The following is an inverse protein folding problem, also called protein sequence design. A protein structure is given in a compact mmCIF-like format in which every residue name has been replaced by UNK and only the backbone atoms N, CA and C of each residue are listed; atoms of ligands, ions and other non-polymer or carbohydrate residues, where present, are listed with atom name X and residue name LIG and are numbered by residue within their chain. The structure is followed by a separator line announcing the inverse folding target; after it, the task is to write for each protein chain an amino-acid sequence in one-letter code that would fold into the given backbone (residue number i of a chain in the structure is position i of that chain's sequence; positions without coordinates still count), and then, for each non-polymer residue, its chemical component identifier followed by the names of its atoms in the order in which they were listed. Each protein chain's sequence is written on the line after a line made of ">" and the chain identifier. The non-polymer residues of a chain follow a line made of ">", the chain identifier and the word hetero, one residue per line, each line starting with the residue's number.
data_IF_528280393552
#
_entry.id   IF_528280393552
#
_cell.length_a   1.000
_cell.length_b   1.000
_cell.length_c   1.000
_cell.angle_alpha   90.00
_cell.angle_beta   90.00
_cell.angle_gamma   90.00
#
_symmetry.space_group_name_H-M   'P 1'
#
loop_
_entity.id
_entity.type
_entity.pdbx_description
1 polymer ?
#
# COMPACT_ATOMS: atom_id res chain seq x y z
N UNK A 1 -43.46 -25.89 -19.81
CA UNK A 1 -43.51 -24.56 -20.31
C UNK A 1 -42.96 -24.06 -19.35
N UNK A 2 -41.81 -23.26 -19.19
CA UNK A 2 -41.12 -22.08 -18.66
C UNK A 2 -41.65 -21.55 -16.81
N UNK A 3 -40.53 -22.42 -16.50
CA UNK A 3 -39.94 -21.98 -15.01
C UNK A 3 -38.41 -20.66 -15.66
N UNK A 4 -38.55 -20.14 -15.75
CA UNK A 4 -37.43 -19.00 -16.17
C UNK A 4 -36.72 -19.08 -14.43
N UNK A 5 -35.80 -19.66 -14.91
CA UNK A 5 -34.30 -19.68 -13.80
C UNK A 5 -34.09 -18.10 -13.54
N UNK A 6 -34.38 -16.80 -13.03
CA UNK A 6 -33.96 -15.93 -12.56
C UNK A 6 -32.82 -15.75 -11.32
N UNK A 7 -32.16 -16.75 -11.89
CA UNK A 7 -30.72 -16.53 -10.94
C UNK A 7 -30.09 -15.70 -11.62
N UNK A 8 -30.54 -14.21 -11.66
CA UNK A 8 -30.03 -13.40 -12.51
C UNK A 8 -28.68 -12.68 -11.58
N UNK A 9 -27.64 -12.89 -11.71
CA UNK A 9 -26.16 -11.89 -11.37
C UNK A 9 -26.32 -11.68 -9.66
N UNK A 10 -25.87 -12.69 -8.89
CA UNK A 10 -25.28 -12.32 -7.93
C UNK A 10 -23.88 -13.09 -8.28
N UNK A 11 -23.60 -12.49 -8.77
CA UNK A 11 -21.76 -12.74 -9.71
C UNK A 11 -21.69 -11.32 -8.56
N UNK A 12 -21.22 -12.15 -7.21
CA UNK A 12 -20.66 -11.45 -6.52
C UNK A 12 -19.42 -11.35 -6.66
N UNK A 13 -19.46 -9.51 -7.07
CA UNK A 13 -18.12 -8.75 -7.02
C UNK A 13 -17.01 -9.33 -5.78
N UNK A 14 -16.83 -10.24 -5.92
CA UNK A 14 -15.29 -10.45 -5.01
C UNK A 14 -14.76 -9.34 -5.19
N UNK A 15 -15.41 -8.39 -4.53
CA UNK A 15 -14.37 -7.22 -3.90
C UNK A 15 -12.94 -7.84 -3.38
N UNK A 16 -11.92 -8.29 -3.90
CA UNK A 16 -10.96 -8.68 -3.20
C UNK A 16 -10.52 -7.98 -1.83
N UNK A 17 -11.22 -8.33 -0.40
CA UNK A 17 -10.84 -7.51 0.80
C UNK A 17 -9.32 -7.04 0.29
N UNK A 18 -9.02 -6.15 0.68
CA UNK A 18 -7.42 -5.51 1.19
C UNK A 18 -7.53 -6.25 2.23
N UNK A 19 -6.24 -7.35 2.66
CA UNK A 19 -6.15 -8.16 3.49
C UNK A 19 -6.03 -7.07 4.85
N UNK A 20 -5.83 -6.32 4.96
CA UNK A 20 -6.07 -5.45 6.54
C UNK A 20 -7.18 -4.33 6.02
N UNK A 21 -7.52 -4.51 5.67
CA UNK A 21 -9.40 -3.47 5.18
C UNK A 21 -10.13 -4.05 4.77
N UNK A 22 -10.75 -5.52 5.47
CA UNK A 22 -11.30 -6.94 4.48
C UNK A 22 -12.78 -6.47 3.88
N UNK A 23 -13.54 -5.06 4.34
CA UNK A 23 -14.34 -3.83 4.08
C UNK A 23 -14.16 -3.21 3.14
N UNK A 24 -12.92 -3.31 2.94
CA UNK A 24 -12.63 -2.50 1.26
C UNK A 24 -12.42 -3.48 0.45
N UNK A 25 -12.32 -2.79 -0.92
CA UNK A 25 -12.31 -3.23 -1.80
C UNK A 25 -11.31 -2.27 -2.66
N UNK A 26 -10.40 -3.04 -3.75
CA UNK A 26 -10.23 -2.37 -4.56
C UNK A 26 -11.41 -1.51 -6.04
N UNK A 27 -10.92 0.21 -6.27
CA UNK A 27 -11.93 0.40 -7.31
C UNK A 27 -13.35 0.86 -5.90
N UNK A 28 -13.48 1.05 -4.95
CA UNK A 28 -14.20 1.23 -4.65
C UNK A 28 -14.56 3.23 -4.23
N UNK A 29 -15.55 3.60 -4.13
CA UNK A 29 -15.73 5.28 -4.48
C UNK A 29 -15.72 5.76 -3.14
N UNK A 30 -15.62 6.99 -3.29
CA UNK A 30 -15.01 7.81 -1.66
C UNK A 30 -16.42 7.87 -0.66
N UNK A 31 -17.97 7.63 -1.72
CA UNK A 31 -18.58 7.30 -0.43
C UNK A 31 -18.81 5.90 0.01
N UNK A 32 -18.19 4.75 -0.63
CA UNK A 32 -18.43 3.44 -0.37
C UNK A 32 -17.26 3.63 1.13
N UNK A 33 -15.86 4.14 1.15
CA UNK A 33 -15.15 4.34 1.83
C UNK A 33 -15.69 4.93 2.90
N UNK A 34 -16.60 6.15 2.95
CA UNK A 34 -16.50 6.91 4.51
C UNK A 34 -18.05 6.06 5.05
N UNK A 35 -18.50 4.62 4.57
CA UNK A 35 -19.23 3.86 4.90
C UNK A 35 -18.46 3.33 6.25
N UNK A 36 -17.39 2.96 5.80
CA UNK A 36 -16.27 2.11 6.87
C UNK A 36 -15.81 3.61 7.63
N UNK A 37 -15.04 4.10 6.83
CA UNK A 37 -14.15 5.29 7.64
C UNK A 37 -15.29 6.61 7.10
N UNK A 38 -15.97 6.88 8.53
CA UNK A 38 -17.42 8.09 8.38
C UNK A 38 -16.45 9.63 8.38
N UNK A 39 -15.34 9.82 9.60
CA UNK A 39 -14.69 10.63 9.18
C UNK A 39 -13.62 11.08 8.37
N UNK A 40 -13.59 10.72 7.51
CA UNK A 40 -12.79 10.52 6.23
C UNK A 40 -12.72 11.99 5.92
N UNK A 41 -11.25 12.69 5.42
CA UNK A 41 -11.70 14.16 4.77
C UNK A 41 -11.04 14.35 4.09
N UNK A 42 -11.39 15.22 2.74
CA UNK A 42 -9.95 15.26 1.58
C UNK A 42 -8.97 16.16 2.10
N UNK A 43 -8.20 15.84 1.33
CA UNK A 43 -6.53 16.23 0.82
C UNK A 43 -6.48 17.25 -0.22
N UNK A 44 -6.35 18.27 -0.12
CA UNK A 44 -6.13 18.98 -1.42
C UNK A 44 -5.03 18.43 -2.20
N UNK A 45 -5.28 18.20 -3.41
CA UNK A 45 -4.14 17.81 -4.49
C UNK A 45 -4.11 18.72 -5.93
N UNK A 46 -3.21 18.90 -5.80
CA UNK A 46 -2.75 19.63 -7.17
C UNK A 46 -2.63 18.75 -8.19
N UNK A 47 -2.73 17.22 -8.97
CA UNK A 47 -2.92 16.52 -9.41
C UNK A 47 -3.93 16.32 -9.74
N UNK A 48 -4.63 17.00 -11.36
CA UNK A 48 -5.95 16.63 -11.60
C UNK A 48 -6.64 15.43 -11.29
N UNK A 49 -6.20 14.43 -11.96
CA UNK A 49 -5.99 13.07 -12.04
C UNK A 49 -6.50 11.95 -10.34
N UNK A 50 -5.80 12.47 -9.18
CA UNK A 50 -5.69 11.67 -7.88
C UNK A 50 -5.90 12.91 -7.20
N UNK A 51 -7.03 11.83 -6.36
CA UNK A 51 -7.90 12.49 -4.98
C UNK A 51 -6.77 11.85 -4.01
N UNK A 52 -6.80 12.71 -2.77
CA UNK A 52 -6.32 11.99 -1.57
C UNK A 52 -7.53 12.33 -0.90
N UNK A 53 -7.89 11.18 0.33
CA UNK A 53 -8.08 11.37 1.16
C UNK A 53 -8.01 10.66 2.68
N UNK A 54 -7.89 11.53 4.18
CA UNK A 54 -7.13 11.04 5.06
C UNK A 54 -8.22 10.72 6.22
N UNK A 55 -8.19 9.84 7.21
CA UNK A 55 -8.95 9.07 8.01
C UNK A 55 -7.45 8.68 9.04
N UNK A 56 -8.17 9.84 10.49
CA UNK A 56 -6.78 9.65 11.84
C UNK A 56 -7.66 8.49 12.80
N UNK A 57 -7.11 7.52 12.77
CA UNK A 57 -8.26 6.59 13.53
C UNK A 57 -7.33 6.75 15.12
N UNK A 58 -8.35 7.09 16.28
CA UNK A 58 -8.33 7.57 17.11
C UNK A 58 -8.16 6.31 18.21
N UNK A 59 -7.21 6.38 19.69
CA UNK A 59 -6.59 5.64 20.18
C UNK A 59 -6.07 4.17 19.77
N UNK A 60 -5.22 4.50 18.60
CA UNK A 60 -4.36 3.56 17.67
C UNK A 60 -3.07 3.92 17.93
N UNK A 61 -1.47 3.01 17.19
CA UNK A 61 -0.72 3.40 16.84
C UNK A 61 -0.43 4.04 15.59
N UNK A 62 -1.39 4.37 15.13
CA UNK A 62 -1.67 4.89 13.44
C UNK A 62 -2.08 6.57 13.71
N UNK A 63 -0.86 7.28 13.44
CA UNK A 63 -1.36 8.43 12.81
C UNK A 63 -2.28 8.69 11.90
N UNK A 64 -2.15 8.40 10.73
CA UNK A 64 -2.91 8.66 9.64
C UNK A 64 -3.06 7.46 8.54
N UNK A 65 -4.54 7.32 7.85
CA UNK A 65 -4.41 6.22 6.73
C UNK A 65 -5.19 7.32 5.82
N UNK A 66 -4.30 7.60 4.79
CA UNK A 66 -4.34 8.10 3.32
C UNK A 66 -4.80 7.05 2.05
N UNK A 67 -6.15 7.13 1.93
CA UNK A 67 -6.95 6.88 0.33
C UNK A 67 -6.39 7.46 -0.60
N UNK A 68 -6.13 6.94 -1.76
CA UNK A 68 -5.81 7.31 -3.21
C UNK A 68 -6.93 6.96 -4.00
N UNK A 69 -7.27 7.79 -4.80
CA UNK A 69 -8.28 7.55 -5.40
C UNK A 69 -7.88 8.39 -7.28
N UNK A 70 -7.94 7.27 -8.10
CA UNK A 70 -8.02 8.02 -9.52
C UNK A 70 -9.76 7.47 -10.21
N UNK A 71 -9.94 8.90 -10.85
CA UNK A 71 -11.36 8.59 -11.25
C UNK A 71 -12.31 8.62 -10.13
N UNK A 72 -12.25 8.65 -8.96
CA UNK A 72 -13.36 8.30 -7.85
C UNK A 72 -13.25 6.81 -7.48
N UNK A 73 -11.97 6.51 -8.12
CA UNK A 73 -11.57 4.55 -7.87
C UNK A 73 -10.84 4.53 -6.96
N UNK A 74 -11.00 3.82 -5.87
CA UNK A 74 -9.69 3.32 -4.87
C UNK A 74 -8.57 2.77 -5.79
N UNK A 75 -7.48 2.91 -5.71
CA UNK A 75 -6.20 2.31 -5.74
C UNK A 75 -4.86 1.93 -5.46
N UNK A 76 -4.80 2.92 -3.89
CA UNK A 76 -3.77 2.49 -3.19
C UNK A 76 -4.35 3.49 -1.68
N UNK A 77 -3.78 2.46 -0.88
CA UNK A 77 -3.57 2.75 0.78
C UNK A 77 -2.58 3.18 1.69
N UNK A 78 -1.94 4.37 2.12
CA UNK A 78 -1.27 4.30 2.85
C UNK A 78 -0.81 4.40 4.28
N UNK A 79 -0.78 3.60 5.27
CA UNK A 79 -0.85 3.76 6.70
C UNK A 79 0.36 4.27 7.19
N UNK A 80 0.12 5.06 8.34
CA UNK A 80 1.56 5.91 8.28
C UNK A 80 1.10 5.58 9.73
N UNK A 81 2.32 5.12 10.76
CA UNK A 81 2.42 5.38 12.13
C UNK A 81 3.43 6.23 12.82
N UNK A 82 2.81 6.60 13.94
CA UNK A 82 2.82 7.48 15.26
C UNK A 82 3.94 7.11 15.25
N UNK A 83 5.08 7.95 15.49
CA UNK A 83 6.81 7.52 15.94
C UNK A 83 7.17 7.67 17.44
N UNK A 84 5.89 8.68 17.88
CA UNK A 84 5.86 8.67 18.91
C UNK A 84 5.42 7.47 20.15
N UNK A 85 4.52 6.32 18.98
CA UNK A 85 4.20 5.52 19.87
C UNK A 85 4.48 4.15 19.81
N UNK A 86 5.07 3.87 18.57
CA UNK A 86 5.48 2.78 17.42
C UNK A 86 7.26 2.26 18.32
N UNK A 87 7.28 1.59 18.53
CA UNK A 87 8.47 0.82 19.56
C UNK A 87 9.46 -0.09 18.34
N UNK A 88 10.41 -0.19 18.98
CA UNK A 88 11.37 -1.31 17.71
C UNK A 88 10.50 -2.74 17.59
N UNK A 89 9.79 -3.32 18.89
CA UNK A 89 9.87 -4.58 19.51
C UNK A 89 8.21 -4.44 18.29
N UNK A 90 7.43 -3.46 18.28
CA UNK A 90 5.88 -3.47 17.07
C UNK A 90 6.29 -3.44 16.02
N UNK A 91 7.78 -2.85 15.57
CA UNK A 91 7.96 -2.98 13.70
C UNK A 91 8.16 -4.50 13.48
N UNK A 92 8.62 -5.13 14.91
CA UNK A 92 9.44 -6.26 14.74
C UNK A 92 7.72 -7.03 14.32
N UNK A 93 7.49 -7.26 15.20
CA UNK A 93 6.01 -7.76 15.03
C UNK A 93 5.36 -7.55 13.66
N UNK A 94 4.96 -6.52 13.63
CA UNK A 94 4.51 -5.66 12.62
C UNK A 94 5.05 -6.52 11.14
N UNK A 95 6.33 -6.51 11.03
CA UNK A 95 7.14 -7.02 9.77
C UNK A 95 7.11 -8.89 9.98
N UNK A 96 6.55 -9.29 10.68
CA UNK A 96 6.60 -10.72 11.25
C UNK A 96 5.40 -11.24 10.91
N UNK A 97 4.05 -10.29 11.25
CA UNK A 97 3.12 -11.27 10.51
C UNK A 97 2.63 -10.76 9.48
N UNK A 98 3.06 -9.80 8.74
CA UNK A 98 3.46 -10.07 6.97
C UNK A 98 4.16 -10.43 6.57
N UNK A 99 5.20 -11.42 6.98
CA UNK A 99 6.11 -12.00 6.59
C UNK A 99 5.66 -13.52 6.52
N UNK A 100 4.65 -13.81 7.67
CA UNK A 100 4.06 -14.81 8.30
C UNK A 100 3.04 -15.51 7.37
N UNK A 101 1.97 -13.63 6.91
CA UNK A 101 0.53 -13.80 6.15
C UNK A 101 1.17 -14.39 4.59
N UNK A 102 2.39 -14.07 4.09
CA UNK A 102 2.34 -13.76 2.44
C UNK A 102 4.03 -14.14 2.11
N UNK A 103 4.75 -15.03 2.71
CA UNK A 103 5.83 -15.48 2.89
C UNK A 103 6.63 -14.39 2.89
N UNK A 104 8.05 -14.53 2.21
CA UNK A 104 9.55 -13.53 2.10
C UNK A 104 9.12 -12.69 1.51
N UNK A 105 9.45 -11.19 1.82
CA UNK A 105 9.27 -10.20 0.78
C UNK A 105 10.39 -9.78 -0.26
N UNK A 106 10.21 -9.06 -0.62
CA UNK A 106 11.33 -8.43 -1.58
C UNK A 106 11.83 -7.14 -1.00
N UNK A 107 13.00 -7.47 -0.73
CA UNK A 107 13.84 -6.23 0.49
C UNK A 107 14.74 -5.50 -0.92
N UNK A 108 14.31 -3.79 -0.67
CA UNK A 108 15.28 -3.19 -1.36
C UNK A 108 15.47 -1.83 -0.60
N UNK A 109 16.97 -1.42 -0.66
CA UNK A 109 17.05 -0.29 0.28
C UNK A 109 17.32 0.92 -0.87
N UNK A 110 16.73 1.93 -0.40
CA UNK A 110 16.74 3.37 -1.38
C UNK A 110 17.82 4.53 -0.41
N UNK A 111 18.12 5.26 -0.89
CA UNK A 111 18.72 6.76 -1.19
C UNK A 111 18.18 7.27 -1.78
N UNK A 112 18.02 9.09 -1.28
CA UNK A 112 17.41 10.02 -2.13
C UNK A 112 17.78 11.08 -1.56
N UNK A 113 18.52 11.73 -2.99
CA UNK A 113 19.34 13.26 -2.35
C UNK A 113 18.43 14.73 -3.41
N UNK A 114 17.94 15.08 -2.36
CA UNK A 114 17.53 16.33 -2.61
C UNK A 114 18.73 17.87 -1.85
N UNK A 115 18.39 19.05 -2.69
CA UNK A 115 19.38 19.84 -2.82
C UNK A 115 19.45 20.73 -0.61
N UNK A 116 18.70 20.12 -0.22
CA UNK A 116 18.75 20.25 1.50
C UNK A 116 18.53 19.39 1.93
N UNK A 117 18.36 18.32 2.13
CA UNK A 117 17.95 16.86 2.68
C UNK A 117 18.50 15.48 1.71
N UNK A 118 18.50 14.31 2.65
CA UNK A 118 18.21 13.50 2.13
C UNK A 118 17.40 12.65 2.72
N UNK A 119 17.05 11.17 1.96
CA UNK A 119 16.21 10.57 2.69
C UNK A 119 16.92 8.90 2.95
N UNK A 120 16.61 8.13 3.56
CA UNK A 120 17.47 6.37 3.30
C UNK A 120 16.15 5.99 3.76
N UNK A 121 16.19 4.49 3.39
CA UNK A 121 15.11 4.18 3.98
C UNK A 121 14.92 1.96 3.60
N UNK A 122 14.36 1.16 3.80
CA UNK A 122 14.19 -0.07 3.66
C UNK A 122 12.86 -0.27 3.26
N UNK A 123 12.70 -0.96 2.03
CA UNK A 123 11.05 -1.36 1.59
C UNK A 123 11.08 -2.38 1.61
N UNK A 124 10.02 -3.35 1.78
CA UNK A 124 9.88 -4.59 1.94
C UNK A 124 8.86 -5.24 1.35
N UNK A 125 8.59 -5.91 0.36
CA UNK A 125 7.29 -5.40 -0.69
C UNK A 125 7.16 -7.01 -0.37
N UNK A 126 5.85 -7.69 -0.56
CA UNK A 126 4.87 -8.51 -1.31
C UNK A 126 4.49 -8.65 -2.15
N UNK A 127 4.60 -9.72 -3.12
CA UNK A 127 3.15 -9.47 -4.27
C UNK A 127 1.83 -10.34 -3.92
N UNK A 128 0.92 -9.87 -3.74
CA UNK A 128 -0.47 -11.08 -4.01
C UNK A 128 -1.11 -10.55 -4.58
N UNK A 129 -1.58 -11.62 -5.76
CA UNK A 129 -2.04 -11.64 -7.09
C UNK A 129 -2.01 -10.17 -7.39
N UNK A 130 -2.72 -9.08 -7.66
CA UNK A 130 -2.74 -8.13 -8.77
C UNK A 130 -2.44 -6.71 -7.38
N UNK A 131 -2.28 -7.10 -6.15
CA UNK A 131 -1.99 -6.43 -4.75
C UNK A 131 -0.30 -6.28 -4.44
N UNK A 132 0.24 -4.78 -4.69
CA UNK A 132 1.81 -4.97 -3.67
C UNK A 132 0.87 -4.59 -2.25
N UNK A 133 1.92 -5.40 -0.97
CA UNK A 133 2.07 -4.65 -0.19
C UNK A 133 3.58 -3.98 0.64
N UNK A 134 4.33 -2.92 0.70
CA UNK A 134 5.48 -2.44 1.09
C UNK A 134 5.40 -1.90 2.93
N UNK A 135 6.50 -2.63 3.38
CA UNK A 135 6.54 -2.18 4.82
C UNK A 135 7.71 -1.50 4.82
N UNK A 136 7.73 -0.14 4.69
CA UNK A 136 8.97 0.76 4.51
C UNK A 136 9.30 1.64 5.82
N UNK A 137 10.26 1.50 5.98
CA UNK A 137 11.36 2.58 7.17
C UNK A 137 11.81 3.60 6.44
N UNK A 138 11.96 4.34 7.03
CA UNK A 138 12.15 5.63 6.13
C UNK A 138 12.84 6.52 6.80
N UNK A 139 14.23 7.30 6.85
CA UNK A 139 14.95 8.46 7.94
C UNK A 139 14.99 9.25 6.93
N UNK A 140 14.60 10.84 7.48
CA UNK A 140 15.03 12.03 6.71
C UNK A 140 16.39 12.68 7.65
N UNK A 141 17.37 13.19 6.51
CA UNK A 141 18.14 13.94 6.90
C UNK A 141 18.09 14.87 6.80
N UNK A 142 19.22 16.23 7.45
CA UNK A 142 19.22 17.73 7.07
C UNK A 142 20.89 17.27 6.05
N UNK A 143 20.85 18.50 5.73
CA UNK A 143 22.31 18.51 4.79
C UNK A 143 23.13 18.50 5.87
N UNK A 144 23.58 18.03 7.03
CA UNK A 144 24.61 18.24 7.77
C UNK A 144 24.41 16.63 8.33
N UNK A 145 23.85 16.00 7.87
CA UNK A 145 23.48 14.60 8.15
C UNK A 145 22.66 13.92 9.23
N UNK A 146 22.39 15.05 10.30
CA UNK A 146 21.32 14.80 10.93
C UNK A 146 20.46 14.00 10.87
N UNK A 147 19.74 13.05 11.69
CA UNK A 147 18.77 12.74 11.56
C UNK A 147 17.64 13.74 12.20
N UNK A 148 16.55 13.84 11.26
CA UNK A 148 15.50 14.93 11.72
C UNK A 148 14.48 14.39 11.74
N UNK A 149 13.65 13.22 11.08
CA UNK A 149 12.21 12.82 11.37
C UNK A 149 12.68 11.37 11.00
N UNK A 150 11.92 10.42 11.31
CA UNK A 150 11.61 8.88 11.00
C UNK A 150 10.07 8.40 10.81
N UNK A 151 9.91 7.89 9.89
CA UNK A 151 8.47 7.40 9.73
C UNK A 151 8.46 5.65 9.33
N UNK A 152 7.14 5.38 9.94
CA UNK A 152 7.21 3.83 9.21
C UNK A 152 5.85 4.03 8.76
N UNK A 153 5.88 3.31 7.77
CA UNK A 153 4.59 3.21 6.47
C UNK A 153 3.98 1.81 6.24
N UNK A 154 3.13 1.56 6.06
CA UNK A 154 2.58 0.44 4.98
C UNK A 154 2.25 0.85 3.96
N UNK A 155 2.02 0.68 2.67
CA UNK A 155 1.95 1.00 1.10
C UNK A 155 0.96 -0.43 0.76
N UNK A 156 -0.37 -0.01 0.31
CA UNK A 156 -1.07 -1.83 -0.33
C UNK A 156 -1.54 -0.47 -1.68
N UNK A 157 -0.89 -1.39 -2.78
CA UNK A 157 -1.53 -0.56 -3.82
C UNK A 157 -1.78 -1.91 -5.18
N UNK A 158 -2.78 -1.55 -5.74
CA UNK A 158 -2.54 -1.82 -7.36
C UNK A 158 -1.29 -2.09 -7.89
N UNK A 159 -1.03 -2.98 -8.32
CA UNK A 159 0.21 -3.52 -9.19
C UNK A 159 -0.16 -2.76 -10.14
N UNK A 160 0.18 -1.46 -10.94
CA UNK A 160 0.24 -0.99 -11.91
C UNK A 160 1.22 -1.74 -13.04
N UNK A 161 0.50 -2.64 -13.98
CA UNK A 161 1.14 -3.19 -14.80
C UNK A 161 2.54 -2.58 -15.31
N UNK A 162 3.02 -1.20 -15.63
CA UNK A 162 3.48 -0.75 -16.43
C UNK A 162 5.29 -0.86 -15.18
N UNK A 163 4.51 -1.24 -13.97
CA UNK A 163 5.68 -1.00 -12.90
C UNK A 163 6.54 -2.04 -12.58
N UNK A 164 5.97 -3.07 -13.29
CA UNK A 164 6.79 -4.41 -13.23
C UNK A 164 7.85 -4.36 -13.91
N UNK A 165 8.80 -3.04 -13.46
CA UNK A 165 10.08 -3.67 -14.29
C UNK A 165 10.65 -4.45 -13.71
N UNK A 166 11.60 -5.31 -14.60
CA UNK A 166 12.17 -6.71 -14.23
C UNK A 166 11.40 -8.10 -13.85
N UNK A 167 10.55 -8.29 -14.51
CA UNK A 167 10.80 -10.04 -15.07
C UNK A 167 10.63 -10.96 -16.59
N UNK A 168 12.03 -9.77 -16.99
CA UNK A 168 12.44 -10.62 -18.03
C UNK A 168 13.92 -10.38 -18.27
N UNK A 169 15.09 -10.88 -17.59
CA UNK A 169 16.37 -11.35 -17.24
C UNK A 169 15.82 -12.49 -17.55
N UNK A 170 15.94 -13.48 -19.00
CA UNK A 170 16.56 -14.78 -19.16
C UNK A 170 16.05 -16.43 -18.22
N UNK A 171 15.09 -16.50 -19.24
CA UNK A 171 14.85 -18.12 -19.30
C UNK A 171 16.12 -18.37 -20.11
N UNK A 172 17.27 -18.09 -19.49
CA UNK A 172 18.95 -18.84 -20.42
C UNK A 172 19.29 -20.00 -19.76
N UNK A 173 18.37 -21.31 -19.65
CA UNK A 173 18.95 -22.15 -19.53
C UNK A 173 18.11 -23.58 -20.10
N UNK A 174 18.80 -23.99 -21.39
CA UNK A 174 18.25 -25.12 -22.38
C UNK A 174 17.95 -24.34 -23.63
N UNK A 175 18.40 -23.92 -24.70
CA UNK A 175 18.99 -24.63 -25.71
C UNK A 175 19.84 -23.92 -26.48
N UNK A 176 21.61 -25.05 -26.00
CA UNK A 176 22.60 -25.06 -26.82
C UNK A 176 23.02 -25.81 -26.48
N UNK A 177 22.77 -27.19 -26.34
CA UNK A 177 23.97 -28.16 -26.65
C UNK A 177 23.86 -28.74 -28.23
N UNK A 178 24.66 -28.83 -29.18
CA UNK A 178 24.84 -29.60 -30.18
C UNK A 178 25.03 -31.26 -29.66
#
# INVERSE_FOLDING_TARGET
>A
MKKIITLFFLITCLTFAIPDFESLGWGFTIDAIKGFYPETQSEFTTSNNVTKYNNYPKDTNIEKIVFYLVNNQLYKIVIFFDPTKVKSADVKDLFKGYSDKWGKAISTPFEESYDNFSVKGNEHTWIVDSTYISFIGQDYFDIDNNLTDSKLMVEYGLIDPSKIKNKSSSNNLISDKK
#
